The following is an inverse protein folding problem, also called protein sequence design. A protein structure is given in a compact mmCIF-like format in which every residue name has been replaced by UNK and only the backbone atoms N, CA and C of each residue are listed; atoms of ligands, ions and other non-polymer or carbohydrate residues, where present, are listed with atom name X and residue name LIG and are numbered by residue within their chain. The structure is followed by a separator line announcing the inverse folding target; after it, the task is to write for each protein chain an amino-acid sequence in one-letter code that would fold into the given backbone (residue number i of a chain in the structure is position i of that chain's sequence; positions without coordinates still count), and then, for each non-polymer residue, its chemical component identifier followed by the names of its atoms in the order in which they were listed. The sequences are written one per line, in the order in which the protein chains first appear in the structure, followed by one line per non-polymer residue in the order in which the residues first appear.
data_IF_267298513426
#
_entry.id   IF_267298513426
#
_cell.length_a   1.000
_cell.length_b   1.000
_cell.length_c   1.000
_cell.angle_alpha   90.00
_cell.angle_beta   90.00
_cell.angle_gamma   90.00
#
_symmetry.space_group_name_H-M   'P 1'
#
loop_
_entity.id
_entity.type
_entity.pdbx_description
1 polymer ?
#
# COMPACT_ATOMS: atom_id res chain seq x y z
N UNK A 1 -33.33 2.86 -62.51
CA UNK A 1 -33.63 2.17 -61.47
C UNK A 1 -33.12 1.14 -61.29
N UNK A 2 -32.03 1.11 -60.80
CA UNK A 2 -31.88 0.26 -59.63
C UNK A 2 -30.44 0.69 -58.69
N UNK A 3 -30.17 0.47 -57.26
CA UNK A 3 -29.14 0.67 -56.73
C UNK A 3 -28.99 -0.13 -55.65
N UNK A 4 -27.67 -0.79 -54.92
CA UNK A 4 -27.54 -1.66 -53.97
C UNK A 4 -26.20 -2.05 -54.04
N UNK A 5 -24.89 -1.94 -54.18
CA UNK A 5 -24.32 -1.05 -52.24
C UNK A 5 -24.26 -2.64 -51.75
N UNK A 6 -23.25 -3.20 -52.17
CA UNK A 6 -22.73 -4.16 -51.26
C UNK A 6 -22.41 -3.59 -49.47
N UNK A 7 -22.93 -3.87 -48.98
CA UNK A 7 -22.59 -3.86 -47.53
C UNK A 7 -21.39 -4.59 -47.22
N UNK A 8 -20.12 -4.28 -46.80
CA UNK A 8 -18.90 -4.96 -46.35
C UNK A 8 -19.50 -4.77 -44.48
N UNK A 9 -19.60 -6.20 -43.54
CA UNK A 9 -20.45 -6.14 -42.34
C UNK A 9 -18.81 -5.55 -41.72
N UNK A 10 -19.38 -4.65 -40.22
CA UNK A 10 -18.22 -4.78 -39.40
C UNK A 10 -17.88 -5.85 -38.55
N UNK A 11 -16.58 -6.32 -39.01
CA UNK A 11 -15.90 -6.89 -37.59
C UNK A 11 -16.51 -6.45 -36.61
N UNK A 12 -16.98 -7.59 -35.55
CA UNK A 12 -17.56 -7.60 -34.17
C UNK A 12 -16.14 -8.29 -33.50
N UNK A 13 -16.10 -6.85 -33.01
CA UNK A 13 -15.12 -6.80 -31.65
C UNK A 13 -15.65 -7.31 -30.68
N UNK A 14 -14.92 -8.78 -30.75
CA UNK A 14 -15.31 -9.19 -29.45
C UNK A 14 -15.05 -8.62 -28.21
N UNK A 15 -16.00 -7.79 -27.10
CA UNK A 15 -15.48 -7.38 -26.45
C UNK A 15 -14.52 -8.15 -25.21
N UNK A 16 -13.36 -7.63 -25.70
CA UNK A 16 -11.93 -8.05 -24.43
C UNK A 16 -12.95 -8.57 -23.39
N UNK A 17 -12.90 -10.02 -22.41
CA UNK A 17 -13.25 -10.21 -21.69
C UNK A 17 -12.31 -10.08 -20.50
N UNK A 18 -12.96 -8.99 -19.52
CA UNK A 18 -12.22 -8.68 -18.33
C UNK A 18 -11.38 -9.71 -17.87
N UNK A 19 -10.54 -10.33 -17.43
CA UNK A 19 -9.59 -11.25 -17.03
C UNK A 19 -10.66 -11.74 -15.48
N UNK A 20 -11.00 -13.18 -15.26
CA UNK A 20 -11.59 -13.03 -13.89
C UNK A 20 -10.35 -12.70 -12.95
N UNK A 21 -10.98 -11.42 -11.90
CA UNK A 21 -10.06 -11.33 -10.53
C UNK A 21 -9.82 -12.80 -9.57
N UNK A 22 -8.75 -12.79 -9.29
CA UNK A 22 -8.54 -13.98 -8.28
C UNK A 22 -8.81 -13.63 -7.07
N UNK A 23 -8.73 -14.61 -6.37
CA UNK A 23 -9.46 -14.32 -4.16
C UNK A 23 -8.01 -14.90 -3.94
N UNK A 24 -7.32 -14.00 -2.71
CA UNK A 24 -6.49 -14.99 -1.80
C UNK A 24 -6.27 -16.17 -1.47
N UNK A 25 -5.54 -16.30 -1.73
CA UNK A 25 -4.87 -18.45 -0.76
C UNK A 25 -5.02 -18.16 0.35
N UNK A 26 -6.34 -19.11 0.82
CA UNK A 26 -6.47 -19.45 2.22
C UNK A 26 -5.18 -20.39 2.56
N UNK A 27 -5.27 -20.59 4.18
CA UNK A 27 -4.89 -20.75 4.80
C UNK A 27 -3.22 -20.98 4.49
N UNK A 28 -2.63 -19.67 4.45
CA UNK A 28 -1.31 -19.28 3.66
C UNK A 28 -0.63 -18.39 4.87
N UNK A 29 0.34 -17.77 5.29
CA UNK A 29 0.63 -16.65 5.87
C UNK A 29 0.09 -15.59 4.97
N UNK A 30 0.11 -14.25 5.85
CA UNK A 30 -0.39 -13.02 5.08
C UNK A 30 0.34 -12.45 4.02
N UNK A 31 1.48 -12.48 4.28
CA UNK A 31 2.50 -12.14 3.23
C UNK A 31 2.61 -13.13 2.05
N UNK A 32 2.16 -14.04 2.10
CA UNK A 32 2.10 -15.45 1.09
C UNK A 32 0.89 -15.40 0.33
N UNK A 33 -0.24 -14.80 0.57
CA UNK A 33 -1.89 -14.96 0.47
C UNK A 33 -2.04 -14.33 -1.29
N UNK A 34 -1.49 -13.36 -1.26
CA UNK A 34 -1.43 -12.44 -2.78
C UNK A 34 -0.19 -13.01 -3.55
N UNK A 35 -0.28 -13.78 -4.93
CA UNK A 35 1.07 -14.51 -5.65
C UNK A 35 1.22 -13.67 -7.04
N UNK A 36 0.48 -12.08 -7.07
CA UNK A 36 1.31 -11.49 -8.13
C UNK A 36 2.26 -10.82 -7.79
N UNK A 37 2.76 -10.90 -9.27
CA UNK A 37 4.12 -10.01 -9.14
C UNK A 37 4.22 -8.41 -8.48
N UNK A 38 4.63 -7.88 -7.59
CA UNK A 38 4.56 -6.17 -7.36
C UNK A 38 4.57 -5.65 -8.73
N UNK A 39 3.72 -4.76 -8.91
CA UNK A 39 4.02 -4.01 -10.30
C UNK A 39 5.09 -2.67 -10.19
N UNK A 40 5.22 -1.86 -11.10
CA UNK A 40 6.22 -1.06 -10.93
C UNK A 40 5.46 -0.13 -10.34
N UNK A 41 6.04 0.29 -8.94
CA UNK A 41 5.64 1.74 -8.65
C UNK A 41 6.26 2.45 -9.12
N UNK A 42 6.14 4.54 -9.44
CA UNK A 42 6.95 5.38 -8.70
C UNK A 42 6.31 5.95 -7.87
N UNK A 43 7.38 6.28 -6.79
CA UNK A 43 7.95 7.11 -5.99
C UNK A 43 8.07 8.36 -6.11
N UNK A 44 6.59 9.54 -5.95
CA UNK A 44 7.15 10.74 -5.62
C UNK A 44 7.11 11.62 -4.43
N UNK A 45 7.38 13.00 -4.78
CA UNK A 45 7.41 13.91 -3.42
C UNK A 45 7.38 15.40 -3.39
N UNK A 46 7.20 16.30 -2.94
CA UNK A 46 7.37 17.78 -3.17
C UNK A 46 8.74 18.06 -3.38
N UNK A 47 8.97 18.44 -4.33
CA UNK A 47 10.26 19.24 -4.39
C UNK A 47 10.76 19.90 -3.22
N UNK A 48 10.15 20.61 -2.25
CA UNK A 48 10.74 21.23 -0.98
C UNK A 48 11.18 19.85 -0.21
N UNK A 49 10.95 18.76 -0.45
CA UNK A 49 11.46 17.02 0.45
C UNK A 49 12.23 16.71 -0.21
N UNK A 50 12.82 16.92 -1.58
CA UNK A 50 13.82 15.97 -2.49
C UNK A 50 15.19 16.28 -1.97
N UNK A 51 15.82 15.11 -1.18
CA UNK A 51 17.50 15.80 -0.68
C UNK A 51 17.07 15.69 0.83
N UNK A 52 15.80 16.05 1.46
CA UNK A 52 15.89 16.38 2.67
C UNK A 52 15.26 15.31 3.82
N UNK A 53 14.32 13.76 2.71
CA UNK A 53 14.50 12.52 2.89
C UNK A 53 15.63 11.86 2.64
N UNK A 54 16.45 11.45 3.83
CA UNK A 54 17.70 10.09 3.61
C UNK A 54 16.52 9.19 3.78
N UNK A 55 16.42 8.22 2.52
CA UNK A 55 15.65 7.15 2.87
C UNK A 55 16.22 5.91 3.28
N UNK A 56 17.56 6.12 3.83
CA UNK A 56 18.04 4.58 4.47
C UNK A 56 18.18 5.32 6.30
N UNK A 57 17.24 6.35 6.13
CA UNK A 57 17.05 6.70 8.23
C UNK A 57 15.44 6.50 7.92
N UNK A 58 14.72 6.10 7.06
CA UNK A 58 12.76 6.16 7.30
C UNK A 58 13.41 5.17 8.72
N UNK A 59 12.34 5.33 9.27
CA UNK A 59 12.32 4.10 9.89
C UNK A 59 10.93 3.26 10.09
N UNK A 60 9.43 4.09 9.74
CA UNK A 60 8.42 4.02 9.53
C UNK A 60 7.84 4.36 8.11
N UNK A 61 6.56 3.40 7.60
CA UNK A 61 6.00 4.18 6.82
C UNK A 61 4.32 4.37 6.97
N UNK A 62 3.86 5.27 6.88
CA UNK A 62 2.47 4.98 7.17
C UNK A 62 1.65 4.82 5.71
N UNK A 63 1.39 4.05 5.24
CA UNK A 63 0.36 4.42 4.06
C UNK A 63 -1.13 4.79 4.21
N UNK A 64 -1.67 6.20 3.61
CA UNK A 64 -3.11 6.36 4.01
C UNK A 64 -4.03 5.67 2.92
N UNK A 65 -5.17 4.95 3.20
CA UNK A 65 -6.03 4.38 1.70
C UNK A 65 -6.36 4.21 1.92
N UNK A 66 -8.13 4.77 0.95
CA UNK A 66 -8.92 4.35 1.03
C UNK A 66 -9.89 3.28 0.82
N UNK A 67 -10.93 2.67 1.27
CA UNK A 67 -11.44 1.20 0.37
C UNK A 67 -11.76 1.11 -1.00
N UNK A 68 -11.92 2.79 -1.56
CA UNK A 68 -12.41 2.42 -2.55
C UNK A 68 -10.84 2.31 -3.73
N UNK A 69 -10.02 3.11 -3.25
CA UNK A 69 -8.21 2.98 -3.68
C UNK A 69 -7.77 1.31 -3.31
N UNK A 70 -8.31 0.91 -2.37
CA UNK A 70 -7.34 -0.14 -2.60
C UNK A 70 -8.61 -1.54 -3.31
N UNK A 71 -9.51 -0.88 -3.49
CA UNK A 71 -10.25 -2.02 -4.37
C UNK A 71 -9.78 -1.52 -6.11
N UNK A 72 -9.32 -0.56 -6.27
CA UNK A 72 -8.97 -0.43 -7.19
C UNK A 72 -7.68 -0.76 -7.59
N UNK A 73 -6.43 -0.65 -6.63
CA UNK A 73 -5.35 -1.06 -6.96
C UNK A 73 -5.18 -2.77 -7.10
N UNK A 74 -6.55 -3.27 -6.18
CA UNK A 74 -5.74 -4.90 -6.23
C UNK A 74 -6.80 -5.39 -7.14
N UNK A 75 -7.49 -4.48 -7.89
CA UNK A 75 -8.39 -5.05 -9.23
C UNK A 75 -6.98 -4.77 -10.52
N UNK A 76 -6.16 -3.94 -10.17
CA UNK A 76 -5.05 -3.66 -11.07
C UNK A 76 -4.45 -4.65 -11.16
N UNK A 77 -3.84 -5.39 -10.20
CA UNK A 77 -3.46 -6.89 -10.44
C UNK A 77 -3.96 -8.10 -10.25
N UNK A 78 -5.00 -8.17 -10.57
CA UNK A 78 -5.77 -9.25 -10.77
C UNK A 78 -6.80 -9.68 -9.83
N UNK A 79 -6.86 -9.20 -8.51
CA UNK A 79 -7.77 -9.68 -7.36
C UNK A 79 -8.49 -8.87 -6.70
N UNK A 80 -9.71 -9.53 -6.38
CA UNK A 80 -10.53 -9.20 -5.70
C UNK A 80 -10.31 -8.82 -4.41
N UNK A 81 -10.25 -7.22 -3.85
CA UNK A 81 -9.91 -6.95 -2.28
C UNK A 81 -11.23 -7.87 -1.16
N UNK A 82 -11.09 -8.48 0.09
CA UNK A 82 -11.94 -8.88 1.05
C UNK A 82 -11.35 -8.24 2.31
N UNK A 83 -12.47 -7.65 2.58
CA UNK A 83 -12.97 -6.58 4.00
C UNK A 83 -12.52 -8.10 5.40
N UNK A 84 -13.40 -9.13 4.48
CA UNK A 84 -13.18 -9.72 6.41
C UNK A 84 -11.45 -10.07 6.31
N UNK A 85 -10.60 -10.22 5.59
CA UNK A 85 -9.59 -10.61 5.69
C UNK A 85 -8.55 -9.59 4.96
N UNK A 86 -8.08 -8.29 5.52
CA UNK A 86 -7.23 -7.23 5.05
C UNK A 86 -5.98 -7.69 5.04
N UNK A 87 -5.36 -8.07 5.95
CA UNK A 87 -4.27 -8.46 6.33
C UNK A 87 -3.28 -8.68 4.99
N UNK A 88 -3.06 -9.97 4.35
CA UNK A 88 -2.83 -10.35 3.10
C UNK A 88 -2.71 -8.94 2.02
N UNK A 89 -3.67 -8.20 1.93
CA UNK A 89 -3.67 -6.91 0.89
C UNK A 89 -2.71 -6.11 1.75
N UNK A 90 -2.74 -5.82 3.09
CA UNK A 90 -1.93 -4.75 3.90
C UNK A 90 -0.32 -5.24 3.53
N UNK A 91 -0.37 -6.37 3.80
CA UNK A 91 1.19 -6.92 3.46
C UNK A 91 1.64 -5.90 1.78
N UNK A 92 1.05 -7.15 0.76
CA UNK A 92 1.19 -6.69 -0.22
C UNK A 92 1.00 -4.97 -0.70
N UNK A 93 0.51 -4.08 0.20
CA UNK A 93 0.35 -2.37 0.10
C UNK A 93 1.81 -2.15 0.56
N UNK A 94 2.38 -2.79 1.28
CA UNK A 94 3.24 -2.73 2.30
C UNK A 94 4.71 -3.44 1.24
N UNK A 95 4.25 -4.35 0.25
CA UNK A 95 5.80 -4.59 -0.51
C UNK A 95 5.32 -3.95 -2.07
N UNK A 96 4.95 -2.75 -2.18
CA UNK A 96 4.21 -1.81 -3.16
C UNK A 96 4.95 -0.52 -2.72
N UNK A 97 4.87 -0.33 -1.41
CA UNK A 97 5.86 0.84 -1.34
C UNK A 97 6.60 0.71 -1.10
N UNK A 98 7.67 -0.77 -0.39
CA UNK A 98 8.95 -0.88 -0.04
C UNK A 98 10.17 -0.99 -1.30
N UNK A 99 9.47 -1.72 -2.48
CA UNK A 99 9.85 -2.04 -3.68
C UNK A 99 10.25 -0.39 -4.27
N UNK A 100 9.52 0.73 -4.10
CA UNK A 100 9.65 2.04 -4.35
C UNK A 100 10.36 3.31 -3.54
N UNK A 101 10.49 2.55 -2.63
CA UNK A 101 11.56 2.94 -1.23
C UNK A 101 12.63 2.93 -1.25
N UNK A 102 13.00 1.79 -1.25
CA UNK A 102 13.89 0.33 -0.68
C UNK A 102 14.90 0.13 -1.61
N UNK A 103 14.86 0.91 -2.81
CA UNK A 103 16.15 -0.07 -3.94
C UNK A 103 15.58 -1.56 -4.87
N UNK A 104 14.60 -1.71 -4.39
CA UNK A 104 13.72 -3.04 -4.62
C UNK A 104 13.34 -3.73 -3.57
N UNK A 105 13.72 -3.68 -2.64
CA UNK A 105 13.19 -4.85 -1.44
C UNK A 105 12.06 -4.77 -1.12
N UNK A 106 11.51 -5.60 -1.34
CA UNK A 106 9.90 -6.16 -1.19
C UNK A 106 9.96 -5.93 0.49
N UNK A 107 10.65 -6.69 0.84
CA UNK A 107 10.53 -7.44 2.68
C UNK A 107 10.90 -6.61 3.88
N UNK A 108 11.15 -5.12 3.19
CA UNK A 108 12.17 -4.19 4.12
C UNK A 108 11.10 -3.64 4.56
N UNK A 109 9.56 -3.80 4.38
CA UNK A 109 8.53 -3.13 5.05
C UNK A 109 7.70 -4.50 5.77
N UNK A 110 7.33 -4.37 7.47
CA UNK A 110 6.33 -5.43 8.40
C UNK A 110 5.51 -4.61 8.38
N UNK A 111 4.25 -5.24 8.60
CA UNK A 111 3.02 -4.18 9.32
C UNK A 111 3.04 -3.81 10.67
N UNK A 112 3.27 -2.35 11.26
CA UNK A 112 3.55 -2.67 12.70
C UNK A 112 1.56 -2.40 13.48
N UNK A 113 0.82 -1.73 13.00
CA UNK A 113 -0.52 -1.86 13.30
C UNK A 113 -0.78 -0.91 12.02
N UNK A 114 -2.41 -0.86 12.59
CA UNK A 114 -3.46 0.09 11.50
C UNK A 114 -4.31 0.83 12.56
N UNK A 115 -4.92 2.20 11.79
CA UNK A 115 -6.06 2.61 12.30
C UNK A 115 -7.16 2.94 11.48
N UNK A 116 -8.28 2.08 12.17
CA UNK A 116 -9.61 3.36 10.74
C UNK A 116 -9.45 4.98 11.11
N UNK A 117 -9.50 5.62 10.22
CA UNK A 117 -10.41 6.79 10.26
C UNK A 117 -11.37 7.43 9.11
N UNK A 118 -12.61 7.30 9.52
CA UNK A 118 -13.79 7.32 8.50
C UNK A 118 -14.23 6.59 7.48
N UNK A 119 -13.21 6.96 6.20
CA UNK A 119 -13.34 5.79 5.50
C UNK A 119 -12.09 5.75 4.90
N UNK A 120 -11.07 5.77 6.04
CA UNK A 120 -9.47 5.63 5.42
C UNK A 120 -8.82 4.72 6.15
N UNK A 121 -7.77 4.22 6.28
CA UNK A 121 -7.20 3.02 6.97
C UNK A 121 -5.80 3.82 6.60
N UNK A 122 -5.01 3.98 8.49
CA UNK A 122 -3.56 4.34 8.36
C UNK A 122 -3.24 3.13 8.70
N UNK A 123 -2.54 2.39 7.56
CA UNK A 123 -1.32 0.92 8.31
C UNK A 123 0.07 1.94 8.58
N UNK A 124 -0.03 1.27 9.37
CA UNK A 124 2.20 1.67 9.68
C UNK A 124 2.58 0.51 9.60
N UNK A 125 3.74 0.74 9.12
CA UNK A 125 4.77 -0.15 8.47
C UNK A 125 6.39 -0.62 9.40
N UNK A 126 7.01 -0.81 9.93
CA UNK A 126 8.22 -0.61 10.13
C UNK A 126 9.30 -1.63 9.39
N UNK A 127 10.43 -0.41 9.19
CA UNK A 127 11.62 -0.77 8.78
C UNK A 127 12.48 -2.16 9.24
N UNK A 128 13.21 -2.58 8.67
CA UNK A 128 13.55 -4.03 8.99
C UNK A 128 15.28 -3.50 9.67
N UNK A 129 15.67 -2.28 9.12
CA UNK A 129 16.92 -1.93 10.12
C UNK A 129 16.20 -1.48 11.09
N UNK A 130 14.90 -0.59 11.60
CA UNK A 130 15.07 -0.34 12.55
C UNK A 130 14.56 -1.51 13.62
N UNK A 131 13.75 -2.49 13.12
CA UNK A 131 13.06 -3.57 14.14
C UNK A 131 14.76 -4.94 14.27
N UNK A 132 16.33 -4.59 13.66
CA UNK A 132 17.20 -4.45 14.00
C UNK A 132 18.32 -4.42 14.92
N UNK A 133 17.84 -3.17 15.02
CA UNK A 133 18.47 -1.74 15.67
C UNK A 133 17.87 -1.94 17.24
N UNK A 134 16.60 -2.04 17.22
CA UNK A 134 15.92 -2.15 18.62
C UNK A 134 15.18 -3.60 19.00
N UNK A 135 15.92 -5.06 18.67
CA UNK A 135 15.71 -6.61 18.94
C UNK A 135 16.41 -6.56 20.00
N UNK A 136 17.65 -5.92 20.71
CA UNK A 136 18.73 -5.93 22.38
C UNK A 136 17.84 -5.22 23.10
N UNK A 137 16.32 -4.88 22.85
CA UNK A 137 16.40 -4.26 24.37
C UNK A 137 16.61 -2.68 24.96
N UNK A 138 16.25 -1.76 23.64
CA UNK A 138 17.04 -0.24 23.89
C UNK A 138 15.97 0.13 25.04
N UNK A 139 16.53 0.76 25.96
CA UNK A 139 16.15 1.58 27.00
C UNK A 139 15.52 2.83 26.94
N UNK A 140 15.93 3.70 25.56
CA UNK A 140 14.72 4.70 25.59
C UNK A 140 14.69 4.15 23.73
N UNK A 141 13.68 4.30 22.65
CA UNK A 141 13.67 4.42 21.68
C UNK A 141 14.37 5.40 20.79
N UNK A 142 15.25 5.46 19.86
CA UNK A 142 15.76 5.92 18.91
C UNK A 142 14.82 7.29 18.22
N UNK A 143 15.58 7.76 17.76
CA UNK A 143 14.40 9.16 17.15
C UNK A 143 13.44 8.24 15.64
N UNK A 144 12.38 9.01 15.71
CA UNK A 144 11.38 8.44 14.78
C UNK A 144 11.71 9.16 13.08
N UNK A 145 11.75 8.42 12.19
CA UNK A 145 11.36 9.08 10.70
C UNK A 145 10.50 8.77 10.48
N UNK A 146 9.46 8.87 10.16
CA UNK A 146 8.16 8.46 9.39
C UNK A 146 7.63 9.81 8.59
N UNK A 147 7.44 8.38 7.08
CA UNK A 147 6.80 8.93 6.22
C UNK A 147 5.30 8.24 6.13
N UNK A 148 4.36 9.57 5.38
CA UNK A 148 3.30 8.92 5.07
C UNK A 148 3.44 9.05 3.50
N UNK A 149 2.52 7.78 3.15
CA UNK A 149 2.78 7.67 1.64
C UNK A 149 1.00 7.23 1.36
N UNK A 150 0.83 8.05 0.07
CA UNK A 150 -0.34 7.73 -0.37
C UNK A 150 -0.57 7.04 -1.71
N UNK A 151 -1.66 6.32 -2.02
CA UNK A 151 -1.22 5.78 -3.76
C UNK A 151 -2.19 6.65 -4.39
N UNK A 152 -1.71 6.71 -5.89
CA UNK A 152 -2.73 7.53 -6.58
C UNK A 152 -3.67 6.14 -7.34
N UNK A 153 -4.91 6.70 -7.90
CA UNK A 153 -5.33 6.19 -8.63
C UNK A 153 -4.78 5.08 -10.00
N UNK A 154 -4.85 3.91 -10.23
CA UNK A 154 -4.21 3.10 -11.17
C UNK A 154 -4.79 3.53 -12.70
N UNK A 155 -3.85 3.68 -13.40
CA UNK A 155 -3.92 4.11 -14.91
C UNK A 155 -3.91 2.89 -15.64
N UNK A 156 -4.40 2.10 -16.46
CA UNK A 156 -4.14 1.19 -17.04
C UNK A 156 -2.98 1.49 -18.10
N UNK A 157 -1.74 0.70 -18.42
CA UNK A 157 -0.73 0.85 -18.58
C UNK A 157 0.54 1.74 -18.59
N UNK A 158 0.40 1.86 -17.01
CA UNK A 158 1.13 3.38 -16.86
C UNK A 158 1.36 2.49 -15.29
N UNK A 159 2.81 2.79 -14.86
CA UNK A 159 3.25 2.27 -13.23
C UNK A 159 2.27 2.99 -12.27
N UNK A 160 1.73 2.20 -11.53
CA UNK A 160 1.22 3.24 -10.10
C UNK A 160 2.08 4.23 -9.57
N UNK A 161 1.25 4.89 -9.66
CA UNK A 161 1.82 6.37 -8.84
C UNK A 161 1.63 6.19 -7.21
N UNK A 162 2.70 6.50 -6.49
CA UNK A 162 2.75 6.67 -4.98
C UNK A 162 3.36 8.37 -4.96
N UNK A 163 2.76 9.10 -3.46
CA UNK A 163 3.34 10.35 -3.00
C UNK A 163 3.65 9.32 -1.68
N UNK A 164 4.67 10.46 -1.44
CA UNK A 164 5.14 10.33 0.37
C UNK A 164 5.29 12.02 0.59
N UNK A 165 5.17 12.19 2.10
CA UNK A 165 5.78 13.44 2.58
C UNK A 165 6.19 13.00 3.75
N UNK A 166 6.91 13.58 4.80
CA UNK A 166 7.14 13.42 5.68
C UNK A 166 5.54 13.60 6.82
N UNK A 167 5.63 12.61 8.08
CA UNK A 167 4.54 12.41 8.69
C UNK A 167 4.04 13.67 9.73
N UNK A 168 2.92 13.77 9.53
CA UNK A 168 2.85 14.40 10.44
C UNK A 168 3.01 14.39 12.19
N UNK A 169 3.01 15.28 13.10
CA UNK A 169 3.19 15.14 14.01
C UNK A 169 2.65 14.19 14.98
N UNK A 170 1.29 13.87 15.07
CA UNK A 170 0.06 13.11 15.49
C UNK A 170 0.55 11.71 14.81
N UNK A 171 0.58 11.79 13.89
CA UNK A 171 1.09 10.36 13.35
C UNK A 171 2.24 9.92 14.00
N UNK A 172 3.48 10.89 14.14
CA UNK A 172 4.56 10.27 14.81
C UNK A 172 4.35 9.67 15.95
N UNK A 173 3.56 10.22 16.92
CA UNK A 173 3.49 10.37 18.43
C UNK A 173 2.39 8.96 18.26
N UNK A 174 1.61 8.72 17.48
CA UNK A 174 0.80 7.14 17.50
C UNK A 174 1.38 6.10 17.47
N UNK A 175 2.54 6.36 16.23
CA UNK A 175 3.83 5.42 15.83
C UNK A 175 4.68 4.91 17.32
N UNK A 176 5.11 5.94 17.62
CA UNK A 176 5.10 6.28 19.15
C UNK A 176 4.62 4.91 20.03
N UNK A 177 3.34 5.87 20.60
CA UNK A 177 2.81 5.06 21.26
C UNK A 177 2.67 3.26 21.17
N UNK A 178 2.66 3.22 20.09
CA UNK A 178 2.35 1.67 19.50
C UNK A 178 3.99 0.82 19.83
N UNK A 179 4.92 2.06 19.55
CA UNK A 179 6.34 0.96 20.36
C UNK A 179 6.32 0.76 21.37
N UNK A 180 6.14 1.78 22.81
CA UNK A 180 6.11 2.07 24.16
C UNK A 180 4.98 0.47 24.31
N UNK A 181 3.98 0.51 23.61
CA UNK A 181 2.39 -0.32 24.08
C UNK A 181 2.09 -0.66 23.28
N UNK A 182 2.91 -1.69 23.05
CA UNK A 182 2.69 -3.11 21.93
C UNK A 182 1.18 -3.98 21.83
N UNK A 183 0.64 -3.91 23.10
CA UNK A 183 -0.49 -4.92 23.26
C UNK A 183 -2.02 -3.99 23.01
N UNK A 184 -1.90 -2.61 22.84
CA UNK A 184 -2.39 -1.57 22.78
C UNK A 184 -3.07 -1.39 21.25
N UNK A 185 -4.06 -2.48 21.04
CA UNK A 185 -4.87 -2.00 19.99
C UNK A 185 -6.12 -1.02 19.96
N UNK A 186 -5.84 -0.36 19.08
CA UNK A 186 -6.87 1.27 19.25
C UNK A 186 -7.88 0.77 18.63
N UNK A 187 -9.09 0.62 20.13
CA UNK A 187 -10.18 0.21 19.55
C UNK A 187 -11.14 2.05 19.51
N UNK A 188 -10.47 3.10 19.43
CA UNK A 188 -11.31 4.51 19.83
C UNK A 188 -11.20 5.00 18.55
N UNK A 189 -11.53 4.49 17.26
CA UNK A 189 -12.17 4.71 16.03
C UNK A 189 -14.12 4.45 16.10
N UNK A 190 -14.55 4.05 17.24
CA UNK A 190 -16.10 3.54 17.40
C UNK A 190 -16.97 4.75 18.23
N UNK A 191 -16.12 6.31 18.19
CA UNK A 191 -16.77 7.39 18.38
C UNK A 191 -16.63 8.21 17.57
N UNK A 192 -16.95 8.61 16.71
CA UNK A 192 -17.69 9.60 16.28
C UNK A 192 -18.33 10.09 14.92
#
# INVERSE_FOLDING_TARGET
MDTSAGATRPLSTTPAEEPALRRIKARVPDHAAIEATVPEVRAMTEERFEGVLDKDHITHVVIQVSQSRQEQIFRSVGYHYDWNFPGPYWCFLGKMAARALFDGDEAELEVLNYIPVGRRKFIAYTTSRWRASTAGGVTELPPLNVIEVNFKKPLPGKPLEMFWTPARGMITTRIRRWLEEPDEVDMTGAME
#
